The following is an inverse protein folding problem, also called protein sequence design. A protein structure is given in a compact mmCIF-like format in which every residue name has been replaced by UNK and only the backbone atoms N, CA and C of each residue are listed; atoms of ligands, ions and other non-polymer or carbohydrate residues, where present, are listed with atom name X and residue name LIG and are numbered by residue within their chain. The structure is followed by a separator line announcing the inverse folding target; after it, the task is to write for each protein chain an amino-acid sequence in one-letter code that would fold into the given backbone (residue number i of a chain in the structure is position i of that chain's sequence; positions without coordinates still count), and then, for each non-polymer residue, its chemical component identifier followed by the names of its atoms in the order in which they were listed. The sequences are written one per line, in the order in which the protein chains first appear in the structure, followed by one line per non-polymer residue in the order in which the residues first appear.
data_IF_911234237244
#
_entry.id   IF_911234237244
#
_cell.length_a   1.000
_cell.length_b   1.000
_cell.length_c   1.000
_cell.angle_alpha   90.00
_cell.angle_beta   90.00
_cell.angle_gamma   90.00
#
_symmetry.space_group_name_H-M   'P 1'
#
loop_
_entity.id
_entity.type
_entity.pdbx_description
1 polymer ?
#
# COMPACT_ATOMS: atom_id res chain seq x y z
N UNK A 1 -11.35 6.00 -22.90
CA UNK A 1 -10.87 4.67 -21.92
C UNK A 1 -11.95 4.56 -20.97
N UNK A 2 -13.21 3.56 -20.75
CA UNK A 2 -13.91 3.17 -19.70
C UNK A 2 -13.42 3.12 -18.49
N UNK A 3 -14.14 3.93 -16.85
CA UNK A 3 -12.85 3.22 -15.67
C UNK A 3 -13.10 1.86 -15.59
N UNK A 4 -14.46 0.39 -15.91
CA UNK A 4 -14.63 -0.35 -16.08
C UNK A 4 -13.68 -0.87 -16.23
N UNK A 5 -13.09 -0.99 -18.22
CA UNK A 5 -12.26 -1.75 -18.85
C UNK A 5 -10.80 -1.53 -18.39
N UNK A 6 -10.96 -0.46 -17.70
CA UNK A 6 -9.72 -0.17 -16.83
C UNK A 6 -8.98 -0.96 -16.32
N UNK A 7 -10.29 -1.12 -15.09
CA UNK A 7 -10.08 -2.13 -14.26
C UNK A 7 -10.04 -3.50 -14.51
N UNK A 8 -10.76 -4.09 -15.65
CA UNK A 8 -10.48 -5.41 -16.44
C UNK A 8 -9.25 -5.34 -16.75
N UNK A 9 -8.73 -4.39 -17.28
CA UNK A 9 -6.97 -4.86 -18.19
C UNK A 9 -6.29 -4.98 -16.96
N UNK A 10 -6.18 -4.16 -15.72
CA UNK A 10 -5.97 -4.71 -14.58
C UNK A 10 -5.78 -5.67 -13.88
N UNK A 11 -6.85 -6.33 -14.06
CA UNK A 11 -7.27 -7.72 -12.94
C UNK A 11 -6.72 -8.75 -14.03
N UNK A 12 -6.43 -8.57 -15.22
CA UNK A 12 -5.99 -9.57 -15.96
C UNK A 12 -4.43 -9.48 -15.90
N UNK A 13 -3.76 -8.00 -15.41
CA UNK A 13 -2.58 -8.42 -15.32
C UNK A 13 -1.99 -8.96 -14.14
N UNK A 14 -2.79 -8.97 -13.12
CA UNK A 14 -2.73 -9.09 -11.43
C UNK A 14 -3.08 -10.99 -11.26
N UNK A 15 -3.39 -11.92 -12.58
CA UNK A 15 -3.46 -12.96 -12.98
C UNK A 15 -2.47 -13.81 -13.37
N UNK A 16 -1.34 -13.26 -13.46
CA UNK A 16 0.09 -14.15 -14.01
C UNK A 16 0.04 -14.74 -12.65
N UNK A 17 0.41 -16.05 -12.99
CA UNK A 17 0.70 -17.35 -11.93
C UNK A 17 1.67 -17.59 -11.82
N UNK A 18 1.92 -17.28 -10.27
CA UNK A 18 3.32 -17.84 -9.94
C UNK A 18 4.59 -17.52 -10.14
N UNK A 19 5.09 -16.76 -10.93
CA UNK A 19 6.62 -16.30 -10.05
C UNK A 19 6.39 -15.49 -9.20
N UNK A 20 6.68 -16.11 -7.51
CA UNK A 20 6.46 -15.85 -6.45
C UNK A 20 7.97 -15.01 -6.39
N UNK A 21 8.18 -13.63 -5.53
CA UNK A 21 8.82 -12.96 -5.93
C UNK A 21 10.42 -13.29 -5.03
N UNK A 22 10.59 -14.80 -5.12
CA UNK A 22 11.63 -15.12 -5.15
C UNK A 22 12.65 -15.17 -6.27
N UNK A 23 13.75 -13.98 -5.72
CA UNK A 23 14.48 -13.54 -7.08
C UNK A 23 14.12 -11.87 -7.54
N UNK A 24 13.55 -11.15 -6.84
CA UNK A 24 13.86 -9.87 -6.94
C UNK A 24 15.05 -9.65 -6.52
N UNK A 25 16.13 -9.12 -7.41
CA UNK A 25 17.07 -8.56 -7.65
C UNK A 25 17.89 -6.87 -8.07
N UNK A 26 18.46 -6.22 -8.03
CA UNK A 26 19.33 -5.25 -8.83
C UNK A 26 18.59 -5.01 -10.33
N UNK A 27 18.85 -6.13 -10.76
CA UNK A 27 18.56 -6.37 -12.57
C UNK A 27 16.96 -5.52 -12.75
N UNK A 28 16.28 -6.06 -11.62
CA UNK A 28 14.32 -5.43 -11.73
C UNK A 28 14.05 -3.96 -12.01
N UNK A 29 14.12 -3.54 -13.02
CA UNK A 29 13.33 -2.09 -13.12
C UNK A 29 11.91 -1.97 -12.96
N UNK A 30 11.94 -1.94 -12.17
CA UNK A 30 10.22 -1.51 -11.77
C UNK A 30 9.86 0.07 -11.54
N UNK A 31 8.49 0.64 -12.59
CA UNK A 31 7.86 1.72 -12.46
C UNK A 31 6.73 1.43 -11.83
N UNK A 32 6.66 2.27 -10.80
CA UNK A 32 5.15 2.46 -10.13
C UNK A 32 4.31 4.18 -10.51
N UNK A 33 3.15 3.99 -11.04
CA UNK A 33 2.81 5.08 -11.38
C UNK A 33 1.41 5.76 -10.02
N UNK A 34 2.39 6.74 -9.58
CA UNK A 34 1.74 6.85 -8.22
C UNK A 34 2.36 7.22 -7.17
N UNK A 35 2.02 8.30 -6.17
CA UNK A 35 3.03 8.17 -5.09
C UNK A 35 2.41 8.34 -4.33
N UNK A 36 0.91 7.61 -4.24
CA UNK A 36 0.06 7.14 -3.09
C UNK A 36 0.20 6.23 -2.25
N UNK A 37 -0.06 6.28 -0.71
CA UNK A 37 0.36 5.34 0.52
C UNK A 37 0.33 3.64 -0.31
N UNK A 38 -0.56 3.63 -1.28
CA UNK A 38 -0.15 2.03 -1.88
C UNK A 38 0.77 2.18 -2.85
N UNK A 39 1.15 3.00 -3.38
CA UNK A 39 2.26 2.95 -4.75
C UNK A 39 3.53 3.32 -3.68
N UNK A 40 3.17 4.06 -3.01
CA UNK A 40 4.54 3.89 -1.79
C UNK A 40 5.31 2.80 -0.98
N UNK A 41 4.32 2.24 -0.67
CA UNK A 41 4.15 0.73 0.07
C UNK A 41 4.87 0.05 -0.80
N UNK A 42 4.24 -0.45 -1.92
CA UNK A 42 5.04 -1.63 -3.12
C UNK A 42 6.22 -0.74 -3.24
N UNK A 43 6.72 0.41 -3.64
CA UNK A 43 8.14 1.03 -3.88
C UNK A 43 8.92 0.73 -2.42
N UNK A 44 8.64 0.79 -1.34
CA UNK A 44 9.71 0.50 -0.21
C UNK A 44 9.57 -1.03 0.03
N UNK A 45 8.74 -2.03 -0.18
CA UNK A 45 8.61 -3.19 -0.12
C UNK A 45 9.65 -3.80 -1.29
N UNK A 46 9.58 -3.42 -2.63
CA UNK A 46 10.22 -3.95 -3.73
C UNK A 46 11.81 -3.57 -4.12
N UNK A 47 11.98 -1.98 -3.21
CA UNK A 47 13.49 -1.42 -3.09
C UNK A 47 14.37 -2.10 -2.03
N UNK A 48 13.20 -2.77 -0.73
CA UNK A 48 14.00 -3.31 0.36
C UNK A 48 13.98 -4.99 -0.12
N UNK A 49 13.28 -5.16 -1.37
CA UNK A 49 13.49 -6.99 -1.83
C UNK A 49 14.74 -6.71 -2.97
N UNK A 50 15.15 -5.41 -3.14
CA UNK A 50 16.67 -5.08 -4.09
C UNK A 50 16.34 -4.88 -5.31
N UNK A 51 14.71 -4.68 -5.95
CA UNK A 51 14.76 -3.95 -7.32
C UNK A 51 15.28 -2.73 -6.80
N UNK A 52 15.32 -2.59 -8.45
CA UNK A 52 15.96 -0.49 -8.91
C UNK A 52 14.17 -0.13 -9.24
N UNK A 53 13.50 0.19 -8.15
CA UNK A 53 12.29 1.45 -8.14
C UNK A 53 12.11 2.55 -8.80
N UNK A 54 11.59 3.04 -9.79
CA UNK A 54 11.30 4.58 -9.82
C UNK A 54 9.67 5.04 -9.66
N UNK A 55 9.46 5.80 -9.22
CA UNK A 55 7.94 6.09 -9.04
C UNK A 55 8.03 7.24 -9.47
N UNK A 56 6.73 7.61 -10.54
CA UNK A 56 5.95 8.69 -11.28
C UNK A 56 4.94 9.49 -10.47
N UNK A 57 5.15 10.41 -10.11
CA UNK A 57 3.52 11.00 -9.67
C UNK A 57 3.23 12.47 -10.52
N UNK A 58 2.13 12.40 -10.37
CA UNK A 58 1.37 13.87 -11.97
C UNK A 58 1.83 15.44 -11.16
N UNK A 59 1.79 15.14 -9.33
CA UNK A 59 1.66 16.29 -8.95
C UNK A 59 2.44 16.01 -7.64
N UNK A 60 1.90 15.72 -6.66
CA UNK A 60 3.18 16.05 -5.05
C UNK A 60 2.49 14.40 -4.99
N UNK A 61 3.76 13.54 -3.67
CA UNK A 61 3.23 13.02 -3.22
C UNK A 61 1.98 12.69 -2.19
N UNK A 62 1.27 11.99 -1.81
CA UNK A 62 0.24 11.80 -1.33
C UNK A 62 -0.86 13.13 -1.84
N UNK A 63 -0.65 13.99 -2.72
CA UNK A 63 -1.76 15.12 -3.34
C UNK A 63 -3.18 14.61 -2.60
N UNK A 64 -3.62 13.42 -3.20
CA UNK A 64 -5.06 13.36 -3.37
C UNK A 64 -5.54 12.08 -2.21
N UNK A 65 -6.33 11.49 -2.52
CA UNK A 65 -7.07 10.59 -1.34
C UNK A 65 -5.92 9.88 -0.32
N UNK A 66 -4.48 10.02 -0.28
CA UNK A 66 -3.73 9.66 0.61
C UNK A 66 -3.44 10.58 1.65
N UNK A 67 -3.60 11.81 0.81
CA UNK A 67 -2.83 12.85 2.21
C UNK A 67 -4.67 14.00 2.22
N UNK A 68 -5.41 13.54 1.98
CA UNK A 68 -6.81 14.04 1.90
C UNK A 68 -7.54 13.14 3.04
N UNK A 69 -7.28 11.82 3.29
CA UNK A 69 -8.40 11.10 4.58
C UNK A 69 -7.75 11.31 5.74
N UNK A 70 -8.39 11.07 6.68
CA UNK A 70 -8.98 11.33 8.32
C UNK A 70 -7.21 10.69 9.09
N UNK A 71 -6.74 9.45 8.23
CA UNK A 71 -5.84 8.66 8.79
C UNK A 71 -6.02 7.72 9.98
N UNK A 72 -7.28 7.55 9.53
CA UNK A 72 -7.64 6.55 10.91
C UNK A 72 -6.94 4.88 10.80
N UNK A 73 -6.23 4.50 11.46
CA UNK A 73 -5.74 3.40 11.45
C UNK A 73 -6.55 2.35 12.65
N UNK A 74 -7.66 1.32 12.27
CA UNK A 74 -8.29 1.27 13.31
C UNK A 74 -8.60 -0.72 12.88
N UNK A 75 -8.88 -1.07 13.94
CA UNK A 75 -9.27 -2.80 13.76
C UNK A 75 -9.98 -3.05 15.45
N UNK A 76 -10.42 -1.80 15.82
CA UNK A 76 -11.01 -1.72 17.53
C UNK A 76 -12.58 -2.22 17.30
N UNK A 77 -13.36 -2.79 16.79
CA UNK A 77 -14.63 -2.56 15.89
C UNK A 77 -14.58 -4.37 14.86
N UNK A 78 -15.57 -5.60 15.56
CA UNK A 78 -15.87 -6.29 14.56
C UNK A 78 -16.50 -5.88 13.50
N UNK A 79 -15.51 -6.39 12.38
CA UNK A 79 -15.68 -6.15 11.41
C UNK A 79 -16.04 -7.53 10.34
N UNK A 80 -16.76 -7.08 9.35
CA UNK A 80 -17.30 -8.30 8.61
C UNK A 80 -17.38 -8.16 7.19
N UNK A 81 -16.71 -9.43 6.41
CA UNK A 81 -16.18 -10.34 7.50
C UNK A 81 -15.06 -10.75 7.65
N UNK A 82 -15.07 -11.95 8.92
CA UNK A 82 -13.60 -12.00 9.42
C UNK A 82 -12.24 -12.09 8.79
N UNK A 83 -12.36 -11.91 7.44
CA UNK A 83 -10.82 -12.13 6.83
C UNK A 83 -10.66 -10.06 6.49
N UNK A 84 -11.71 -9.52 6.50
CA UNK A 84 -11.41 -8.14 6.36
C UNK A 84 -10.75 -7.69 7.93
N UNK A 85 -11.93 -7.51 8.54
CA UNK A 85 -10.80 -7.27 10.32
C UNK A 85 -9.61 -7.90 10.41
N UNK A 86 -9.63 -9.42 10.02
CA UNK A 86 -7.79 -10.16 10.44
C UNK A 86 -7.21 -9.39 9.35
N UNK A 87 -7.08 -8.33 8.22
CA UNK A 87 -6.83 -7.75 7.33
C UNK A 87 -6.12 -6.16 7.83
N UNK A 88 -7.48 -5.78 8.29
CA UNK A 88 -7.44 -4.63 9.28
C UNK A 88 -6.34 -4.92 10.59
N UNK A 89 -6.51 -6.32 11.73
CA UNK A 89 -5.33 -6.27 12.27
C UNK A 89 -4.13 -6.57 12.16
N UNK A 90 -3.89 -7.13 11.03
CA UNK A 90 -2.31 -7.10 10.20
C UNK A 90 -2.20 -5.92 9.93
N UNK A 91 -2.61 -4.60 9.37
CA UNK A 91 -2.42 -3.80 9.19
C UNK A 91 -1.56 -2.74 10.70
N UNK A 92 -2.24 -2.86 11.27
CA UNK A 92 -1.92 -2.62 12.51
C UNK A 92 -0.56 -3.00 12.90
N UNK A 93 -0.25 -3.92 12.73
CA UNK A 93 1.44 -4.44 13.34
C UNK A 93 2.04 -4.46 12.11
N UNK A 94 1.35 -4.36 10.96
CA UNK A 94 2.57 -3.65 9.76
C UNK A 94 3.56 -2.14 10.10
N UNK A 95 2.56 -1.16 10.77
CA UNK A 95 2.34 0.33 10.84
C UNK A 95 3.10 0.08 12.20
N UNK A 96 3.01 -0.44 13.26
CA UNK A 96 3.74 -0.80 14.33
C UNK A 96 5.52 -1.15 13.73
N UNK A 97 5.74 -1.71 12.97
CA UNK A 97 6.96 -2.07 12.35
C UNK A 97 7.33 -0.96 11.88
N UNK A 98 7.03 -0.51 11.13
CA UNK A 98 7.46 0.71 9.99
C UNK A 98 7.45 1.95 10.80
N UNK A 99 6.96 2.24 11.78
CA UNK A 99 7.45 3.09 12.77
C UNK A 99 8.75 3.23 13.20
N UNK A 100 8.84 1.74 13.38
CA UNK A 100 10.18 1.53 13.95
C UNK A 100 11.62 1.37 13.48
N UNK A 101 10.80 0.60 12.10
CA UNK A 101 11.88 0.59 10.70
C UNK A 101 12.06 1.97 10.08
N UNK A 102 11.17 2.65 9.98
CA UNK A 102 12.13 3.93 8.98
C UNK A 102 11.74 5.35 9.55
N UNK A 103 11.32 5.23 11.15
CA UNK A 103 11.22 6.26 11.79
C UNK A 103 9.74 7.28 11.66
N UNK A 104 9.17 6.68 11.31
CA UNK A 104 7.62 7.32 11.15
C UNK A 104 6.81 7.58 12.43
N UNK A 105 6.60 8.75 12.52
CA UNK A 105 5.72 9.56 13.50
C UNK A 105 4.26 9.05 13.64
N UNK A 106 3.89 8.46 14.08
CA UNK A 106 2.58 7.80 14.28
C UNK A 106 1.66 7.88 15.23
N UNK A 107 0.83 9.09 15.46
CA UNK A 107 -0.31 9.04 16.53
C UNK A 107 -1.16 8.13 16.79
N UNK A 108 -0.17 7.12 17.59
CA UNK A 108 -1.49 6.13 18.03
C UNK A 108 -2.97 6.33 18.78
N UNK A 109 -3.99 6.33 18.46
CA UNK A 109 -5.04 6.26 19.47
C UNK A 109 -5.75 7.45 18.38
N UNK A 110 -6.77 7.94 18.98
CA UNK A 110 -8.07 8.89 18.29
C UNK A 110 -9.26 8.52 17.53
N UNK A 111 -10.30 8.66 18.42
CA UNK A 111 -11.54 7.87 17.51
C UNK A 111 -12.37 9.63 17.76
N UNK A 112 -13.50 9.66 16.69
CA UNK A 112 -14.28 10.64 16.42
C UNK A 112 -15.44 9.76 16.39
N UNK A 113 -16.22 9.65 17.49
CA UNK A 113 -17.71 9.14 17.21
C UNK A 113 -18.83 9.97 17.74
N UNK A 114 -20.21 10.24 17.07
CA UNK A 114 -21.27 10.66 17.25
C UNK A 114 -22.36 10.02 17.40
#
# INVERSE_FOLDING_TARGET
MDRRDFSKLLALLAISPNQGLGNISKKDKIIIVGAGIVGSSIAYHLTKMGAEVTVIERDRPAAHASGRNFGWLHASYPTKPYSFHHLLRLSLLAYQKLETEIGIDIHWGGSFEW
#
